data_IF_703649800792
#
_entry.id   IF_703649800792
#
_cell.length_a   1.000
_cell.length_b   1.000
_cell.length_c   1.000
_cell.angle_alpha   90.00
_cell.angle_beta   90.00
_cell.angle_gamma   90.00
#
_symmetry.space_group_name_H-M   'P 1'
#
loop_
_entity.id
_entity.type
_entity.pdbx_description
1 polymer ?
#
# COMPACT_ATOMS: atom_id res chain seq x y z
N UNK A 1 -9.04 9.97 21.57
CA UNK A 1 -8.19 10.38 21.47
C UNK A 1 -7.22 8.79 20.20
N UNK A 2 -7.28 8.98 19.18
CA UNK A 2 -6.77 7.98 18.36
C UNK A 2 -5.24 7.85 18.57
N UNK A 3 -5.11 6.57 18.30
CA UNK A 3 -3.54 6.42 18.33
C UNK A 3 -2.76 6.76 17.26
N UNK A 4 -1.34 6.93 17.10
CA UNK A 4 -0.47 7.12 16.13
C UNK A 4 -0.41 6.39 15.12
N UNK A 5 -0.67 5.37 15.37
CA UNK A 5 -0.98 3.85 14.26
C UNK A 5 -1.90 3.73 13.60
N UNK A 6 -3.04 4.36 14.15
CA UNK A 6 -4.20 4.52 13.77
C UNK A 6 -4.48 5.56 12.67
N UNK A 7 -3.62 6.73 13.30
CA UNK A 7 -3.85 7.62 12.34
C UNK A 7 -2.89 7.58 11.29
N UNK A 8 -1.91 7.17 11.15
CA UNK A 8 -1.18 6.46 9.85
C UNK A 8 -1.96 5.45 9.45
N UNK A 9 -2.57 4.74 9.68
CA UNK A 9 -3.50 3.25 8.57
C UNK A 9 -4.68 4.13 8.11
N UNK A 10 -5.25 5.31 8.63
CA UNK A 10 -6.17 6.14 8.53
C UNK A 10 -5.78 7.14 7.40
N UNK A 11 -4.43 7.58 7.17
CA UNK A 11 -3.97 8.69 6.63
C UNK A 11 -3.68 7.70 4.94
N UNK A 12 -3.27 6.36 5.32
CA UNK A 12 -2.86 5.57 4.29
C UNK A 12 -3.78 4.62 3.53
N UNK A 13 -5.14 4.69 4.12
CA UNK A 13 -6.44 4.09 3.29
C UNK A 13 -6.39 5.35 2.65
N UNK A 14 -7.12 6.40 3.25
CA UNK A 14 -7.50 7.78 2.32
C UNK A 14 -6.98 7.89 1.14
N UNK A 15 -5.24 7.82 1.09
CA UNK A 15 -4.74 8.25 0.27
C UNK A 15 -5.27 7.10 -0.67
N UNK A 16 -5.02 5.92 -0.65
CA UNK A 16 -5.35 4.80 -1.63
C UNK A 16 -6.97 4.90 -1.82
N UNK A 17 -7.59 5.19 -1.02
CA UNK A 17 -9.13 5.61 -2.36
C UNK A 17 -9.20 6.99 -2.72
N UNK A 18 -8.28 8.09 -2.45
CA UNK A 18 -8.55 9.43 -2.99
C UNK A 18 -7.41 9.36 -4.49
N UNK A 19 -6.07 8.08 -4.44
CA UNK A 19 -5.44 8.10 -5.54
C UNK A 19 -6.29 6.97 -6.84
N UNK A 20 -7.53 6.26 -6.24
CA UNK A 20 -8.50 5.61 -7.12
C UNK A 20 -9.53 6.57 -7.57
N UNK A 21 -9.87 8.02 -6.43
CA UNK A 21 -10.71 8.33 -7.32
C UNK A 21 -10.25 9.45 -8.13
N UNK A 22 -9.12 10.14 -8.38
CA UNK A 22 -8.46 10.80 -9.12
C UNK A 22 -7.40 10.35 -10.59
N UNK A 23 -7.25 9.13 -10.34
CA UNK A 23 -6.80 8.31 -11.56
C UNK A 23 -7.61 7.13 -12.47
N UNK A 24 -8.86 7.10 -11.77
CA UNK A 24 -9.98 6.39 -11.93
C UNK A 24 -10.65 6.41 -13.91
N UNK A 25 -10.48 5.61 -15.12
CA UNK A 25 -10.52 6.05 -16.19
C UNK A 25 -11.85 4.72 -17.28
N UNK A 26 -12.47 5.30 -17.84
CA UNK A 26 -13.43 3.83 -18.52
C UNK A 26 -12.63 3.22 -19.39
N UNK A 27 -11.30 3.36 -19.10
CA UNK A 27 -10.44 2.63 -19.96
C UNK A 27 -10.15 1.51 -18.80
N UNK A 28 -9.65 1.43 -17.66
CA UNK A 28 -9.73 0.41 -16.26
C UNK A 28 -10.66 -0.85 -16.20
N UNK A 29 -11.48 -0.78 -16.76
CA UNK A 29 -12.95 -1.81 -16.44
C UNK A 29 -13.37 -2.56 -17.41
N UNK A 30 -12.33 -3.73 -16.68
CA UNK A 30 -12.76 -5.16 -17.19
C UNK A 30 -14.07 -5.41 -16.35
N UNK A 31 -15.06 -6.11 -17.12
CA UNK A 31 -16.23 -6.62 -17.55
C UNK A 31 -17.44 -5.88 -16.99
N UNK A 32 -17.61 -4.70 -16.95
CA UNK A 32 -18.64 -3.61 -16.56
C UNK A 32 -18.89 -2.84 -17.92
N UNK A 33 -20.49 -2.83 -17.74
CA UNK A 33 -21.11 -1.73 -18.60
C UNK A 33 -20.98 -0.86 -18.45
N UNK A 34 -20.67 0.31 -19.39
CA UNK A 34 -21.04 2.53 -18.88
C UNK A 34 -21.24 2.94 -17.99
N UNK A 35 -23.22 1.95 -17.64
CA UNK A 35 -23.62 2.52 -16.76
C UNK A 35 -23.35 1.80 -15.58
N UNK A 36 -22.70 0.87 -15.13
CA UNK A 36 -22.20 0.02 -14.01
C UNK A 36 -20.86 0.77 -13.54
N UNK A 37 -20.15 1.48 -14.65
CA UNK A 37 -18.77 2.09 -14.31
C UNK A 37 -19.11 3.39 -14.03
N UNK A 38 -20.50 4.49 -14.26
CA UNK A 38 -20.94 5.68 -13.73
C UNK A 38 -21.66 5.12 -12.65
N UNK A 39 -22.03 4.01 -12.18
CA UNK A 39 -22.70 3.27 -10.41
C UNK A 39 -21.42 3.12 -9.53
N UNK A 40 -20.29 2.87 -10.00
CA UNK A 40 -19.32 2.46 -9.11
C UNK A 40 -18.29 3.61 -9.21
N UNK A 41 -18.51 4.86 -10.10
CA UNK A 41 -17.57 5.62 -10.03
C UNK A 41 -18.49 6.55 -8.84
N UNK A 42 -19.92 6.66 -8.87
CA UNK A 42 -20.64 7.53 -7.86
C UNK A 42 -20.11 7.03 -6.72
N UNK A 43 -20.31 5.36 -6.43
CA UNK A 43 -19.87 5.07 -4.88
C UNK A 43 -18.52 5.26 -4.82
N UNK A 44 -17.67 4.98 -5.10
CA UNK A 44 -15.85 5.85 -5.25
C UNK A 44 -16.11 6.64 -4.73
N UNK A 45 -16.60 7.77 -5.17
CA UNK A 45 -16.77 9.22 -4.48
C UNK A 45 -17.82 9.91 -3.00
N UNK A 46 -18.57 8.99 -3.35
CA UNK A 46 -19.22 9.24 -2.32
C UNK A 46 -19.40 8.40 -0.80
N UNK A 47 -17.89 7.60 -1.49
CA UNK A 47 -17.30 6.96 0.23
C UNK A 47 -16.69 7.40 1.35
N UNK A 48 -17.03 7.49 2.55
CA UNK A 48 -16.44 8.30 3.47
C UNK A 48 -16.03 7.44 4.75
N UNK A 49 -14.64 7.12 5.54
CA UNK A 49 -14.15 6.74 6.65
C UNK A 49 -15.20 6.65 6.95
N UNK A 50 -15.29 5.15 7.77
CA UNK A 50 -15.64 4.33 8.86
C UNK A 50 -15.49 4.74 10.13
N UNK A 51 -16.56 5.69 11.14
CA UNK A 51 -16.08 6.23 12.11
C UNK A 51 -16.20 4.85 13.52
N UNK A 52 -16.46 3.72 13.46
CA UNK A 52 -16.33 2.88 14.09
C UNK A 52 -14.73 1.86 13.46
N UNK A 53 -13.79 1.78 13.78
CA UNK A 53 -12.82 2.20 14.17
C UNK A 53 -12.12 0.94 13.84
N UNK A 54 -12.58 0.08 14.75
CA UNK A 54 -12.46 -1.29 15.24
C UNK A 54 -12.77 -2.53 13.90
N UNK A 55 -13.97 -1.67 13.59
CA UNK A 55 -14.67 -2.69 12.44
C UNK A 55 -14.34 -2.21 10.90
N UNK A 56 -14.94 -3.81 10.33
CA UNK A 56 -15.16 -3.84 8.86
C UNK A 56 -16.14 -2.80 9.03
N UNK A 57 -16.83 -2.31 7.43
CA UNK A 57 -15.69 -1.93 6.69
C UNK A 57 -14.74 -0.88 6.67
N UNK A 58 -13.59 -0.08 6.10
CA UNK A 58 -12.68 0.87 6.07
C UNK A 58 -14.04 2.12 5.95
N UNK A 59 -14.52 2.32 5.00
CA UNK A 59 -15.19 2.94 4.30
C UNK A 59 -16.67 2.49 3.65
N UNK A 60 -17.89 3.81 3.65
CA UNK A 60 -19.01 3.28 3.73
C UNK A 60 -19.68 4.60 2.39
N UNK A 61 -20.45 4.25 2.03
CA UNK A 61 -21.07 4.76 1.29
C UNK A 61 -23.13 4.46 1.48
N UNK A 62 -23.81 5.34 0.52
CA UNK A 62 -25.35 4.54 0.96
C UNK A 62 -25.36 3.28 0.13
N UNK A 63 -25.90 2.62 0.99
CA UNK A 63 -26.44 1.02 0.83
C UNK A 63 -25.39 0.48 0.47
N UNK A 64 -23.78 0.87 0.82
CA UNK A 64 -22.61 -0.03 0.44
C UNK A 64 -21.45 0.32 1.24
N UNK A 65 -20.60 -0.38 0.76
CA UNK A 65 -19.38 -0.45 1.55
C UNK A 65 -17.71 -0.68 0.70
N UNK A 66 -16.77 0.39 0.98
CA UNK A 66 -15.33 -0.15 0.89
C UNK A 66 -14.24 -0.70 1.34
N UNK A 67 -14.03 -2.01 1.23
CA UNK A 67 -13.39 -2.61 2.30
C UNK A 67 -11.91 -2.34 1.62
N UNK A 68 -10.56 -2.28 2.01
CA UNK A 68 -9.08 -2.17 1.43
C UNK A 68 -8.38 -2.95 2.47
N UNK A 69 -7.46 -3.38 1.63
CA UNK A 69 -6.26 -4.57 1.78
C UNK A 69 -5.30 -4.89 0.86
N UNK A 70 -3.66 -4.38 1.78
CA UNK A 70 -2.31 -4.55 1.01
C UNK A 70 -2.30 -5.82 0.96
N UNK A 71 -1.50 -6.26 -0.03
CA UNK A 71 -0.94 -7.72 -0.44
C UNK A 71 0.90 -7.15 -0.96
N UNK A 72 1.23 -8.21 -0.95
CA UNK A 72 2.75 -8.15 -1.59
C UNK A 72 3.27 -9.56 -1.87
N UNK A 73 4.02 -9.23 -3.18
CA UNK A 73 5.15 -10.21 -3.44
C UNK A 73 6.08 -10.43 -2.11
N UNK A 74 6.66 -10.19 -1.45
CA UNK A 74 7.71 -10.44 -0.70
C UNK A 74 7.40 -11.33 0.06
N UNK A 75 8.04 -11.85 0.89
CA UNK A 75 8.29 -12.92 2.03
C UNK A 75 7.71 -12.43 3.24
N UNK A 76 6.78 -13.23 3.70
CA UNK A 76 5.60 -13.14 4.57
C UNK A 76 6.13 -13.50 5.85
N UNK A 77 6.31 -12.97 7.21
CA UNK A 77 6.22 -14.01 8.06
C UNK A 77 5.55 -13.21 9.74
N UNK A 78 4.95 -13.77 10.82
CA UNK A 78 4.10 -13.95 12.12
C UNK A 78 4.42 -12.16 12.45
N UNK A 79 5.49 -11.21 12.00
CA UNK A 79 5.66 -10.17 11.61
C UNK A 79 5.42 -9.14 10.70
N UNK A 80 4.71 -9.39 9.49
CA UNK A 80 4.41 -8.89 8.16
C UNK A 80 5.64 -9.48 7.57
N UNK A 81 5.17 -8.49 6.44
CA UNK A 81 5.90 -8.66 4.92
C UNK A 81 7.53 -8.26 5.72
N UNK A 82 8.85 -8.89 4.69
CA UNK A 82 9.80 -8.60 4.92
C UNK A 82 10.15 -7.52 4.41
N UNK A 83 10.50 -6.83 2.98
CA UNK A 83 10.64 -5.57 1.91
C UNK A 83 10.37 -4.54 3.12
N UNK A 84 9.05 -4.50 4.12
CA UNK A 84 8.63 -3.78 4.43
C UNK A 84 9.56 -3.04 5.73
N UNK A 85 9.65 -4.16 6.66
CA UNK A 85 10.51 -4.34 7.90
C UNK A 85 12.07 -3.59 7.43
N UNK A 86 12.41 -4.37 6.53
CA UNK A 86 14.17 -4.72 5.97
C UNK A 86 14.11 -3.10 4.77
N UNK A 87 12.87 -2.00 4.79
CA UNK A 87 13.20 -0.97 3.90
C UNK A 87 13.29 0.17 5.19
N UNK A 88 12.46 -0.04 6.48
CA UNK A 88 12.24 0.63 7.11
C UNK A 88 13.83 0.73 8.04
N UNK A 89 14.34 -0.38 8.37
CA UNK A 89 15.58 -0.75 8.87
C UNK A 89 16.56 0.52 8.16
N UNK A 90 16.35 -0.02 6.94
CA UNK A 90 17.29 0.58 6.11
C UNK A 90 17.30 2.28 6.04
N UNK A 91 16.18 2.52 5.43
CA UNK A 91 15.93 3.84 5.15
C UNK A 91 16.08 4.98 6.74
N UNK A 92 16.12 4.41 8.23
CA UNK A 92 16.87 4.69 9.18
C UNK A 92 18.32 4.86 9.47
N UNK A 93 18.33 3.76 8.60
CA UNK A 93 19.88 3.73 8.89
C UNK A 93 20.94 4.76 7.74
N UNK A 94 20.33 4.84 6.89
CA UNK A 94 20.55 6.09 6.02
C UNK A 94 20.43 7.45 6.20
N UNK A 95 19.41 7.36 6.79
CA UNK A 95 18.93 8.79 7.43
C UNK A 95 20.16 8.84 8.55
N UNK A 96 20.20 8.23 9.67
CA UNK A 96 21.13 8.53 10.89
C UNK A 96 23.05 8.70 9.97
N UNK A 97 22.84 7.71 9.23
CA UNK A 97 24.24 7.92 8.32
C UNK A 97 24.71 9.76 7.61
N UNK A 98 23.51 10.37 6.78
CA UNK A 98 23.52 11.05 6.27
C UNK A 98 23.47 11.89 7.62
N UNK A 99 22.87 12.27 8.40
CA UNK A 99 23.07 13.23 9.81
C UNK A 99 24.05 13.40 10.58
N UNK A 100 24.96 12.31 10.45
CA UNK A 100 26.17 11.93 10.84
C UNK A 100 27.47 12.76 9.80
N UNK A 101 26.86 12.58 8.51
CA UNK A 101 27.78 12.81 7.36
C UNK A 101 27.47 14.75 7.43
N UNK A 102 26.47 15.05 7.38
CA UNK A 102 26.02 16.05 7.20
C UNK A 102 27.30 17.00 8.48
N UNK A 103 27.01 16.47 9.97
CA UNK A 103 27.35 17.21 11.66
C UNK A 103 28.86 17.28 11.27
N UNK A 104 29.41 16.49 10.84
CA UNK A 104 31.37 15.63 10.91
C UNK A 104 31.81 16.92 9.74
N UNK A 105 31.14 17.19 8.59
CA UNK A 105 31.49 18.29 7.52
C UNK A 105 31.24 19.36 7.70
N UNK A 106 32.69 20.24 7.88
CA UNK A 106 32.48 21.80 7.95
C UNK A 106 33.08 22.42 6.97
N UNK A 107 33.43 21.88 5.73
CA UNK A 107 34.08 22.93 4.65
C UNK A 107 32.86 23.04 3.88
N UNK A 108 32.43 23.73 3.01
CA UNK A 108 32.12 24.73 1.91
C UNK A 108 30.86 24.04 1.05
N UNK A 109 30.65 22.65 0.98
CA UNK A 109 29.75 21.94 0.48
C UNK A 109 28.25 22.34 0.65
N UNK A 110 27.43 23.02 -0.33
CA UNK A 110 26.28 24.09 -0.13
C UNK A 110 24.96 22.78 -0.04
N UNK A 111 25.24 21.55 -0.83
CA UNK A 111 24.47 20.55 -1.18
C UNK A 111 24.98 19.03 -1.24
N UNK A 112 24.45 18.63 -0.34
CA UNK A 112 24.69 17.27 0.14
C UNK A 112 24.14 16.47 -0.69
N UNK A 113 23.97 15.08 -1.77
CA UNK A 113 23.23 14.20 -1.92
C UNK A 113 23.80 12.74 -2.22
N UNK A 114 23.25 11.90 -0.95
CA UNK A 114 23.68 10.49 -1.29
C UNK A 114 22.45 9.82 -1.51
N UNK A 115 22.87 8.60 -2.26
CA UNK A 115 22.20 7.34 -2.75
C UNK A 115 22.07 6.24 -2.16
N UNK A 116 21.74 5.87 -1.21
CA UNK A 116 22.20 4.60 -0.63
C UNK A 116 21.43 3.09 -1.57
N UNK A 117 21.68 2.26 -2.07
CA UNK A 117 21.09 1.15 -2.72
C UNK A 117 21.38 -0.03 -1.45
N UNK A 118 19.84 -0.93 -1.86
CA UNK A 118 19.79 -2.47 -1.12
C UNK A 118 19.52 -3.66 -2.50
N UNK A 119 20.10 -4.67 -2.27
CA UNK A 119 19.56 -5.73 -2.64
C UNK A 119 18.53 -5.79 -2.38
N UNK A 120 17.26 -6.22 -3.60
CA UNK A 120 15.80 -6.56 -3.70
C UNK A 120 15.83 -7.96 -2.85
N UNK A 121 14.37 -8.08 -2.51
CA UNK A 121 14.46 -9.71 -2.08
C UNK A 121 13.13 -10.23 -2.80
N UNK A 122 13.31 -11.67 -2.56
CA UNK A 122 12.77 -12.88 -3.29
C UNK A 122 11.03 -12.39 -3.35
N UNK A 123 11.27 -11.67 -3.92
CA UNK A 123 9.49 -11.38 -4.49
C UNK A 123 9.27 -12.13 -5.71
N UNK A 124 7.86 -12.69 -5.63
CA UNK A 124 7.69 -13.93 -6.25
C UNK A 124 6.25 -14.29 -6.83
N UNK A 125 5.89 -15.10 -7.71
CA UNK A 125 4.14 -14.80 -8.05
C UNK A 125 3.91 -16.29 -7.17
N UNK A 126 4.68 -16.64 -6.40
CA UNK A 126 4.06 -17.82 -5.74
C UNK A 126 3.30 -16.89 -4.15
N UNK A 127 4.19 -16.09 -3.62
CA UNK A 127 4.07 -14.76 -2.20
C UNK A 127 2.82 -14.10 -2.97
N UNK A 128 2.64 -13.45 -3.98
CA UNK A 128 1.54 -12.15 -4.60
C UNK A 128 0.38 -13.12 -4.16
N UNK A 129 0.23 -14.60 -4.91
CA UNK A 129 -1.10 -16.13 -4.81
C UNK A 129 -1.53 -15.82 -3.51
N UNK A 130 -0.48 -16.53 -2.74
CA UNK A 130 -0.42 -16.17 -0.97
C UNK A 130 -1.21 -15.14 -0.08
N UNK A 131 -0.66 -14.37 -0.96
CA UNK A 131 -0.60 -12.84 0.03
C UNK A 131 -2.41 -11.96 -0.20
N UNK A 132 -2.50 -12.32 -1.22
CA UNK A 132 -4.29 -12.35 -2.15
C UNK A 132 -5.29 -13.61 -1.36
N UNK A 133 -4.59 -14.43 -1.30
CA UNK A 133 -5.46 -15.66 -0.62
C UNK A 133 -5.79 -15.76 0.91
N UNK A 134 -4.99 -15.13 1.46
CA UNK A 134 -4.62 -15.21 2.87
C UNK A 134 -5.25 -13.90 3.77
N UNK A 135 -5.28 -12.81 2.84
CA UNK A 135 -5.99 -11.29 3.01
C UNK A 135 -7.60 -11.48 2.40
N UNK A 136 -8.05 -12.05 1.02
CA UNK A 136 -9.25 -12.49 0.95
C UNK A 136 -9.99 -13.37 1.64
N UNK A 137 -9.35 -14.30 1.73
CA UNK A 137 -10.43 -15.11 3.39
C UNK A 137 -10.39 -14.54 4.54
N UNK A 138 -9.51 -13.54 5.06
CA UNK A 138 -10.21 -12.60 5.91
C UNK A 138 -10.83 -11.95 6.21
N UNK A 139 -10.80 -11.26 5.27
CA UNK A 139 -11.78 -10.13 4.43
C UNK A 139 -13.17 -10.59 4.17
N UNK A 140 -13.39 -11.32 3.33
CA UNK A 140 -14.55 -12.26 2.98
C UNK A 140 -14.93 -12.76 4.78
N UNK A 141 -14.67 -13.10 5.50
CA UNK A 141 -15.23 -13.95 6.19
C UNK A 141 -15.50 -12.13 7.54
N UNK A 142 -15.47 -11.37 7.02
CA UNK A 142 -15.47 -10.13 7.91
C UNK A 142 -16.74 -10.08 7.28
N UNK A 143 -16.68 -9.42 6.05
CA UNK A 143 -18.43 -9.23 5.16
C UNK A 143 -19.22 -10.05 5.77
N UNK A 144 -19.16 -11.82 5.56
CA UNK A 144 -19.87 -12.78 5.67
C UNK A 144 -20.69 -12.46 7.57
N UNK A 145 -19.64 -11.90 8.38
CA UNK A 145 -20.44 -11.39 9.76
C UNK A 145 -21.16 -10.34 9.92
N UNK A 146 -21.29 -9.95 8.88
CA UNK A 146 -21.61 -8.05 8.41
C UNK A 146 -22.64 -8.43 7.53
N UNK A 147 -22.99 -9.40 6.79
CA UNK A 147 -23.92 -9.26 5.12
C UNK A 147 -25.12 -8.88 5.26
N UNK A 148 -25.83 -8.63 6.60
CA UNK A 148 -27.48 -8.22 6.51
C UNK A 148 -27.40 -6.43 6.31
N UNK A 149 -26.23 -6.15 6.59
CA UNK A 149 -26.27 -4.13 6.34
C UNK A 149 -26.08 -3.75 5.36
N UNK A 150 -25.42 -4.24 3.73
CA UNK A 150 -25.12 -3.74 2.58
C UNK A 150 -25.79 -4.43 1.53
N UNK A 151 -26.07 -3.84 0.70
CA UNK A 151 -26.54 -4.13 -0.80
C UNK A 151 -25.07 -4.00 -2.22
N UNK A 152 -24.18 -3.36 -1.68
CA UNK A 152 -23.24 -3.28 -2.46
C UNK A 152 -21.50 -3.24 -1.47
N UNK A 153 -20.61 -4.13 -2.02
CA UNK A 153 -19.51 -4.28 -1.70
C UNK A 153 -18.43 -4.81 -2.12
N UNK A 154 -17.54 -3.26 -2.15
CA UNK A 154 -16.17 -3.23 -2.91
C UNK A 154 -14.67 -3.77 -2.11
N UNK A 155 -13.87 -4.22 -2.92
CA UNK A 155 -12.65 -4.52 -2.48
C UNK A 155 -12.20 -3.93 -2.94
N UNK A 156 -10.85 -2.87 -2.57
CA UNK A 156 -10.09 -2.30 -3.03
C UNK A 156 -8.47 -3.29 -2.11
N UNK A 157 -8.40 -3.42 -3.31
CA UNK A 157 -6.71 -4.27 -2.75
C UNK A 157 -5.55 -3.49 -3.58
N UNK A 158 -4.55 -2.78 -2.43
CA UNK A 158 -3.14 -2.23 -2.69
C UNK A 158 -2.41 -3.17 -3.08
N UNK A 159 -1.53 -3.07 -3.85
CA UNK A 159 -0.19 -3.44 -4.57
C UNK A 159 1.12 -3.03 -3.55
N UNK A 160 1.15 -3.63 -2.56
CA UNK A 160 2.59 -2.22 -2.07
C UNK A 160 4.06 -2.49 -2.49
N UNK A 161 4.42 -3.40 -3.19
CA UNK A 161 5.64 -3.49 -3.84
C UNK A 161 6.00 -2.69 -4.73
N UNK A 162 7.09 -2.05 -4.84
CA UNK A 162 7.64 -1.10 -6.26
C UNK A 162 8.29 -1.72 -7.37
N UNK A 163 8.15 -3.01 -7.77
CA UNK A 163 7.84 -3.65 -9.37
C UNK A 163 7.06 -4.74 -9.32
N UNK A 164 5.59 -4.58 -9.41
CA UNK A 164 4.86 -6.25 -10.00
C UNK A 164 5.04 -6.87 -11.08
N UNK A 165 6.23 -6.28 -12.23
CA UNK A 165 6.50 -7.09 -13.30
C UNK A 165 7.19 -7.68 -13.48
N UNK A 166 8.40 -7.65 -11.81
CA UNK A 166 9.35 -8.65 -10.80
C UNK A 166 8.92 -9.85 -10.63
N UNK A 167 7.64 -9.50 -9.41
CA UNK A 167 6.86 -10.77 -9.31
C UNK A 167 6.32 -11.74 -10.42
N UNK A 168 6.19 -11.23 -11.61
CA UNK A 168 5.04 -11.78 -12.94
C UNK A 168 5.84 -11.90 -13.74
N UNK A 169 6.77 -11.29 -14.81
CA UNK A 169 8.04 -11.77 -15.41
C UNK A 169 8.61 -12.77 -15.06
N UNK A 170 9.09 -12.96 -13.69
CA UNK A 170 9.91 -14.08 -14.09
C UNK A 170 8.84 -15.07 -12.84
N UNK A 171 9.52 -16.38 -13.51
CA UNK A 171 8.14 -17.43 -13.05
C UNK A 171 9.13 -17.83 -11.84
N UNK A 172 8.92 -17.42 -11.05
CA UNK A 172 9.71 -17.74 -9.45
C UNK A 172 11.27 -17.71 -9.91
N UNK A 173 11.68 -16.84 -10.24
CA UNK A 173 13.27 -16.63 -10.78
C UNK A 173 13.05 -14.97 -9.68
N UNK A 174 13.84 -14.79 -9.05
CA UNK A 174 14.65 -13.68 -8.19
C UNK A 174 14.83 -12.49 -9.14
N UNK A 175 14.64 -11.68 -8.83
CA UNK A 175 15.02 -10.15 -9.75
C UNK A 175 16.13 -9.28 -8.77
N UNK A 176 17.05 -8.97 -8.82
CA UNK A 176 18.12 -7.55 -8.65
C UNK A 176 16.91 -6.71 -8.72
N UNK A 177 16.50 -5.81 -7.71
CA UNK A 177 16.07 -4.40 -7.51
C UNK A 177 16.70 -3.43 -7.14
N UNK A 178 17.32 -2.67 -7.12
CA UNK A 178 17.74 -0.95 -6.89
C UNK A 178 16.94 -0.52 -5.95
N UNK A 179 16.63 -0.58 -5.05
CA UNK A 179 15.52 0.59 -4.43
C UNK A 179 16.57 1.44 -3.78
N UNK A 180 16.40 2.98 -4.42
CA UNK A 180 17.26 4.51 -4.20
C UNK A 180 16.82 5.04 -3.47
N UNK A 181 17.05 5.38 -2.10
CA UNK A 181 16.48 6.58 -2.07
C UNK A 181 17.44 7.94 -1.92
N UNK A 182 17.31 8.81 -2.25
CA UNK A 182 18.07 10.36 -2.26
C UNK A 182 17.79 11.37 -1.01
N UNK A 183 18.67 11.47 -0.20
CA UNK A 183 18.54 12.66 0.90
C UNK A 183 18.98 13.65 0.57
N UNK A 184 18.83 14.72 0.36
CA UNK A 184 19.12 16.50 0.07
C UNK A 184 19.17 16.96 1.01
N UNK A 185 19.56 18.01 1.77
CA UNK A 185 19.56 19.08 2.97
C UNK A 185 20.15 20.23 2.15
N UNK A 186 19.89 22.04 1.94
CA UNK A 186 20.63 22.91 2.16
C UNK A 186 21.32 23.21 2.92
N UNK A 187 22.18 23.84 3.66
CA UNK A 187 22.53 24.93 4.78
C UNK A 187 22.25 26.65 4.98
#
# INVERSE_FOLDING_TARGET
>A
MMSKNQSYQDDVEQSCLDFVKNNMSDEDFFGLSHKQYIELRKWINEAKPNFDINKFPDFVFNDGFIELFAVTSSSEDRKGAKQIRESNVFKKKSETNFLSELDSNKEGEILFSHSYGRKFEEHTHYNIINSIKKNWLKHIESYDKNISTFSQGIFLIEYTDINIQTAVSKKNEPAEIFDTYRISADR
#
